data_IF_108317268462
#
_entry.id   IF_108317268462
#
_cell.length_a   1.000
_cell.length_b   1.000
_cell.length_c   1.000
_cell.angle_alpha   90.00
_cell.angle_beta   90.00
_cell.angle_gamma   90.00
#
_symmetry.space_group_name_H-M   'P 1'
#
loop_
_entity.id
_entity.type
_entity.pdbx_description
1 polymer ?
#
# COMPACT_ATOMS: atom_id res chain seq x y z
N UNK A 1 43.01 -18.64 -18.16
CA UNK A 1 41.75 -19.31 -17.32
C UNK A 1 41.09 -18.00 -16.51
N UNK A 2 41.25 -16.81 -16.97
CA UNK A 2 41.17 -15.57 -15.88
C UNK A 2 40.08 -14.58 -15.88
N UNK A 3 39.78 -14.41 -17.43
CA UNK A 3 39.29 -13.38 -17.83
C UNK A 3 37.50 -13.27 -17.59
N UNK A 4 37.28 -15.10 -18.04
CA UNK A 4 35.61 -15.58 -17.90
C UNK A 4 35.25 -14.99 -16.33
N UNK A 5 35.98 -16.02 -15.54
CA UNK A 5 35.38 -15.69 -14.16
C UNK A 5 35.44 -14.24 -13.55
N UNK A 6 35.77 -13.20 -14.17
CA UNK A 6 35.85 -11.54 -13.65
C UNK A 6 34.79 -10.83 -14.00
N UNK A 7 34.17 -11.55 -15.54
CA UNK A 7 32.78 -11.44 -16.10
C UNK A 7 31.50 -11.85 -15.34
N UNK A 8 31.71 -13.11 -15.07
CA UNK A 8 30.72 -13.59 -14.53
C UNK A 8 30.53 -13.17 -12.74
N UNK A 9 31.53 -12.42 -12.11
CA UNK A 9 31.36 -12.46 -11.01
C UNK A 9 30.47 -10.62 -11.01
N UNK A 10 31.44 -9.94 -12.10
CA UNK A 10 30.46 -8.65 -12.36
C UNK A 10 29.13 -8.73 -12.82
N UNK A 11 28.72 -10.05 -13.32
CA UNK A 11 27.01 -9.88 -13.71
C UNK A 11 26.20 -10.47 -12.68
N UNK A 12 26.80 -11.44 -11.47
CA UNK A 12 26.37 -11.94 -10.19
C UNK A 12 25.97 -10.17 -9.08
N UNK A 13 27.19 -9.96 -9.28
CA UNK A 13 26.97 -8.97 -8.52
C UNK A 13 26.03 -7.32 -8.72
N UNK A 14 25.64 -7.27 -10.39
CA UNK A 14 24.76 -6.21 -10.36
C UNK A 14 23.58 -6.81 -10.27
N UNK A 15 22.88 -8.23 -10.82
CA UNK A 15 21.68 -8.83 -10.55
C UNK A 15 21.50 -8.52 -8.67
N UNK A 16 22.01 -9.11 -7.65
CA UNK A 16 22.15 -8.33 -6.24
C UNK A 16 21.95 -7.05 -6.31
N UNK A 17 22.44 -5.97 -6.53
CA UNK A 17 22.22 -4.91 -6.19
C UNK A 17 20.38 -4.28 -6.96
N UNK A 18 20.50 -4.56 -8.24
CA UNK A 18 19.30 -4.26 -8.74
C UNK A 18 17.94 -4.62 -7.95
N UNK A 19 18.63 -6.17 -7.57
CA UNK A 19 17.06 -6.69 -6.47
C UNK A 19 16.89 -5.42 -5.43
N UNK A 20 17.83 -4.81 -4.75
CA UNK A 20 17.67 -4.00 -3.85
C UNK A 20 17.48 -2.16 -3.60
N UNK A 21 17.16 -2.03 -4.80
CA UNK A 21 17.00 -0.20 -5.87
C UNK A 21 15.17 -0.58 -4.88
N UNK A 22 14.80 -0.53 -3.60
CA UNK A 22 13.39 -0.28 -3.34
C UNK A 22 12.65 0.33 -4.54
N UNK A 23 12.07 0.22 -5.56
CA UNK A 23 10.92 0.93 -5.95
C UNK A 23 10.60 1.94 -5.35
N UNK A 24 10.88 3.17 -5.66
CA UNK A 24 9.85 4.38 -4.81
C UNK A 24 8.69 4.46 -4.89
N UNK A 25 8.47 4.10 -3.87
CA UNK A 25 6.44 3.98 -3.42
C UNK A 25 5.80 5.66 -3.49
N UNK A 26 4.60 4.85 -3.60
CA UNK A 26 4.05 6.54 -3.41
C UNK A 26 4.14 7.11 -2.18
N UNK A 27 4.32 8.41 -2.10
CA UNK A 27 3.85 9.20 -1.15
C UNK A 27 3.11 10.43 -1.09
N UNK A 28 2.11 10.15 -0.48
CA UNK A 28 0.86 11.53 -0.73
C UNK A 28 1.27 12.89 0.02
N UNK A 29 1.00 13.94 -0.60
CA UNK A 29 1.36 15.31 -0.40
C UNK A 29 0.61 15.37 1.00
N UNK A 30 0.75 16.61 1.76
CA UNK A 30 -0.12 16.79 2.57
C UNK A 30 -1.58 16.64 2.43
N UNK A 31 -2.13 16.58 3.08
CA UNK A 31 -4.19 16.78 3.06
C UNK A 31 -4.81 15.79 2.01
N UNK A 32 -3.42 14.70 1.60
CA UNK A 32 -3.91 13.47 0.61
C UNK A 32 -4.07 12.18 1.21
N UNK A 33 -4.94 11.20 0.58
CA UNK A 33 -4.62 10.19 1.55
C UNK A 33 -4.75 8.63 0.22
N UNK A 34 -4.65 8.13 0.51
CA UNK A 34 -4.67 6.90 -0.60
C UNK A 34 -6.04 6.41 -0.98
N UNK A 35 -6.53 6.32 -2.33
CA UNK A 35 -7.83 5.88 -2.44
C UNK A 35 -7.55 5.11 -3.92
N UNK A 36 -6.88 4.77 -3.97
CA UNK A 36 -6.86 3.61 -5.08
C UNK A 36 -5.20 2.93 -5.14
N UNK A 37 -5.50 1.47 -5.25
CA UNK A 37 -4.72 0.70 -4.97
C UNK A 37 -4.89 -0.49 -6.13
N UNK A 38 -3.41 -0.58 -6.79
CA UNK A 38 -3.13 -1.76 -7.97
C UNK A 38 -2.21 -2.83 -7.81
N UNK A 39 -2.66 -3.64 -7.93
CA UNK A 39 -1.84 -4.92 -7.87
C UNK A 39 -1.60 -5.33 -9.11
N UNK A 40 -0.62 -4.83 -9.69
CA UNK A 40 -0.33 -5.90 -11.47
C UNK A 40 -0.21 -7.13 -11.32
N UNK A 41 -0.10 -8.05 -12.46
CA UNK A 41 0.33 -9.37 -12.55
C UNK A 41 1.29 -9.37 -12.28
N UNK A 42 2.75 -8.95 -12.50
CA UNK A 42 4.01 -9.08 -11.97
C UNK A 42 4.26 -9.11 -10.28
N UNK A 43 3.06 -8.59 -9.42
CA UNK A 43 3.30 -8.54 -8.31
C UNK A 43 3.59 -6.75 -7.86
N UNK A 44 3.76 -6.13 -8.57
CA UNK A 44 3.80 -4.98 -8.45
C UNK A 44 2.44 -4.25 -7.75
N UNK A 45 2.83 -3.15 -6.67
CA UNK A 45 1.83 -2.51 -6.41
C UNK A 45 2.28 -0.96 -6.35
N UNK A 46 0.68 -0.29 -7.09
CA UNK A 46 0.63 0.54 -7.21
C UNK A 46 -0.33 1.16 -5.81
N UNK A 47 -0.44 3.07 -5.61
CA UNK A 47 -1.18 2.88 -4.56
C UNK A 47 -0.97 4.98 -5.37
N UNK A 48 -2.76 5.33 -5.48
CA UNK A 48 -2.89 6.68 -6.01
C UNK A 48 -2.99 7.66 -4.89
N UNK A 49 -2.67 8.80 -4.65
CA UNK A 49 -3.35 9.46 -3.98
C UNK A 49 -4.39 10.94 -4.61
N UNK A 50 -5.47 10.54 -3.61
CA UNK A 50 -6.70 12.21 -3.76
C UNK A 50 -6.51 12.89 -2.57
N UNK A 51 -6.95 14.39 -2.85
CA UNK A 51 -7.19 14.96 -1.55
C UNK A 51 -8.27 14.74 -1.05
N UNK A 52 -8.05 14.66 0.62
CA UNK A 52 -9.71 14.41 1.53
C UNK A 52 -10.26 15.78 1.23
N UNK A 53 -11.41 15.84 0.79
CA UNK A 53 -12.32 16.44 1.00
C UNK A 53 -12.42 17.74 2.30
N UNK A 54 -12.06 17.26 3.54
CA UNK A 54 -12.06 18.12 4.46
C UNK A 54 -11.75 17.12 5.67
N UNK A 55 -11.28 17.94 6.60
CA UNK A 55 -9.97 17.54 8.00
C UNK A 55 -8.76 17.87 7.56
N UNK A 56 -7.57 17.14 7.59
CA UNK A 56 -6.33 17.00 7.59
C UNK A 56 -5.67 15.97 7.64
N UNK A 57 -4.83 15.82 6.90
CA UNK A 57 -4.06 14.34 6.67
C UNK A 57 -2.26 15.33 6.25
N UNK A 58 -1.49 14.40 7.10
CA UNK A 58 -0.03 14.34 7.10
C UNK A 58 0.75 15.39 7.71
N UNK A 59 0.25 15.89 8.84
CA UNK A 59 1.07 16.87 9.78
C UNK A 59 2.23 16.28 10.52
N UNK A 60 2.21 14.83 10.93
CA UNK A 60 2.81 14.37 11.39
C UNK A 60 2.86 12.77 10.80
N UNK A 61 4.06 11.98 10.27
CA UNK A 61 3.92 11.17 9.68
C UNK A 61 5.04 9.81 10.26
N UNK A 62 4.90 8.83 10.45
CA UNK A 62 6.48 7.42 10.75
C UNK A 62 6.45 6.99 9.62
N UNK A 63 8.05 6.58 8.90
CA UNK A 63 8.50 6.00 8.12
C UNK A 63 8.45 4.67 8.16
N UNK A 64 8.64 3.67 7.47
CA UNK A 64 9.20 2.32 7.74
C UNK A 64 8.11 1.19 8.69
N UNK A 65 6.80 1.57 8.73
CA UNK A 65 6.40 1.01 9.58
C UNK A 65 5.56 0.07 8.83
N UNK A 66 5.69 -1.60 9.57
CA UNK A 66 4.64 -2.50 8.56
C UNK A 66 3.25 -2.82 9.02
N UNK A 67 2.90 -1.69 9.66
CA UNK A 67 1.29 -1.03 9.67
C UNK A 67 0.52 0.28 10.20
N UNK A 68 -0.08 0.70 9.71
CA UNK A 68 -0.39 1.66 10.77
C UNK A 68 -1.59 1.54 11.72
N UNK A 69 -1.11 1.73 12.99
CA UNK A 69 -1.99 0.85 14.34
C UNK A 69 -2.81 1.54 15.00
N UNK A 70 -2.61 3.19 15.20
CA UNK A 70 -3.12 4.08 15.80
C UNK A 70 -4.46 4.11 14.96
N UNK A 71 -5.81 4.72 15.35
CA UNK A 71 -6.82 5.17 14.65
C UNK A 71 -6.65 6.59 14.26
N UNK A 72 -6.41 7.17 15.06
CA UNK A 72 -5.66 8.66 14.53
C UNK A 72 -4.78 8.67 13.41
N UNK A 73 -4.08 7.24 12.70
CA UNK A 73 -3.05 7.66 11.20
C UNK A 73 -3.79 6.68 10.33
N UNK A 74 -3.44 7.08 8.88
CA UNK A 74 -3.36 6.47 7.90
C UNK A 74 -2.45 6.12 6.82
N UNK A 75 -2.78 5.32 6.25
CA UNK A 75 -1.85 5.12 4.88
C UNK A 75 -1.66 6.16 4.37
N UNK A 76 -0.90 7.07 3.81
CA UNK A 76 0.01 7.79 3.26
C UNK A 76 1.30 7.66 2.18
N UNK A 77 1.74 6.79 1.95
CA UNK A 77 2.61 6.03 1.23
C UNK A 77 3.10 4.92 1.76
N UNK A 78 3.82 4.23 0.60
CA UNK A 78 5.01 3.02 1.25
C UNK A 78 5.99 2.56 0.25
N UNK A 79 6.49 1.93 0.46
CA UNK A 79 7.89 1.51 0.32
C UNK A 79 8.36 0.15 -0.06
N UNK A 80 8.96 -0.75 -0.72
CA UNK A 80 9.07 -2.13 -0.92
C UNK A 80 10.42 -2.01 0.46
N UNK A 81 10.30 -3.58 1.61
CA UNK A 81 11.34 -3.49 1.97
C UNK A 81 12.73 -4.38 1.61
N UNK A 82 13.58 -4.31 1.97
CA UNK A 82 15.11 -4.97 1.23
C UNK A 82 15.11 -6.21 0.69
N UNK A 83 13.95 -7.07 1.35
CA UNK A 83 13.75 -8.27 1.36
C UNK A 83 12.70 -8.68 -0.33
N UNK A 84 12.24 -7.43 -0.73
CA UNK A 84 11.43 -7.58 -1.91
C UNK A 84 10.04 -8.26 -1.95
N UNK A 85 9.88 -8.43 -0.36
CA UNK A 85 8.49 -9.47 -0.02
C UNK A 85 7.68 -9.06 0.89
N UNK A 86 8.06 -7.87 1.63
CA UNK A 86 6.96 -7.07 2.18
C UNK A 86 7.26 -5.57 1.60
N UNK A 87 5.87 -4.73 2.15
CA UNK A 87 5.86 -3.20 1.82
C UNK A 87 6.16 -2.67 3.44
N UNK A 88 7.09 -1.67 3.49
CA UNK A 88 7.30 -0.56 4.39
C UNK A 88 6.60 0.86 4.51
N UNK A 89 5.00 1.21 5.04
CA UNK A 89 4.19 2.00 4.89
C UNK A 89 5.02 3.18 5.57
N UNK A 90 4.24 4.41 4.93
CA UNK A 90 3.92 5.80 5.67
C UNK A 90 3.09 5.85 6.09
N UNK A 91 3.15 6.06 7.46
CA UNK A 91 1.86 5.92 8.43
C UNK A 91 1.77 7.73 8.51
N UNK A 92 0.67 8.17 8.57
CA UNK A 92 0.81 9.91 8.67
C UNK A 92 -0.87 9.81 9.63
N UNK A 93 -0.58 11.07 10.95
CA UNK A 93 -1.75 11.81 11.71
C UNK A 93 -2.37 11.76 10.46
N UNK A 94 -4.18 11.89 10.84
CA UNK A 94 -5.36 12.14 10.31
C UNK A 94 -6.16 12.36 11.34
N UNK A 95 -6.81 14.22 10.93
CA UNK A 95 -7.76 14.65 11.78
C UNK A 95 -8.80 14.89 10.57
N UNK A 96 -10.29 14.38 11.27
CA UNK A 96 -11.42 14.50 10.67
C UNK A 96 -12.53 13.83 11.28
N UNK A 97 -13.58 14.77 11.10
CA UNK A 97 -14.80 14.62 12.03
C UNK A 97 -14.97 13.17 12.69
N UNK A 98 -14.64 12.48 11.50
CA UNK A 98 -15.01 11.09 12.59
C UNK A 98 -14.69 9.68 11.21
N UNK A 99 -14.28 8.74 12.15
CA UNK A 99 -13.46 8.00 11.18
C UNK A 99 -14.09 6.61 11.66
N UNK A 100 -14.71 5.88 10.80
CA UNK A 100 -15.38 4.59 10.93
C UNK A 100 -14.46 3.59 9.93
N UNK A 101 -14.05 2.46 10.83
CA UNK A 101 -13.46 1.51 10.24
C UNK A 101 -14.78 0.42 9.16
N UNK A 102 -14.88 0.10 8.20
CA UNK A 102 -16.01 -0.33 7.48
C UNK A 102 -15.05 -1.92 7.04
N UNK A 103 -14.25 -2.45 6.81
CA UNK A 103 -13.84 -4.07 6.37
C UNK A 103 -12.56 -3.55 5.90
N UNK A 104 -11.80 -4.97 6.00
CA UNK A 104 -10.91 -5.65 5.34
C UNK A 104 -11.53 -6.44 4.06
N UNK A 105 -10.50 -6.01 3.15
CA UNK A 105 -10.69 -6.04 1.66
C UNK A 105 -9.39 -6.98 0.99
N UNK A 106 -9.14 -7.67 -0.42
CA UNK A 106 -8.55 -8.09 -0.99
C UNK A 106 -8.37 -7.45 -2.37
N UNK A 107 -7.47 -7.19 -2.47
CA UNK A 107 -6.40 -6.60 -3.94
C UNK A 107 -5.86 -8.15 -4.43
N UNK A 108 -6.56 -8.73 -5.48
CA UNK A 108 -5.70 -9.92 -6.11
C UNK A 108 -4.72 -8.87 -7.37
N UNK A 109 -4.18 -10.32 -7.48
CA UNK A 109 -3.11 -9.94 -8.83
C UNK A 109 -3.98 -9.40 -10.05
N UNK A 110 -3.58 -8.58 -11.10
CA UNK A 110 -4.09 -8.16 -11.74
C UNK A 110 -5.79 -7.16 -11.55
N UNK A 111 -5.60 -7.10 -9.85
CA UNK A 111 -7.12 -6.48 -9.82
C UNK A 111 -6.79 -5.15 -9.14
N UNK A 112 -7.66 -4.04 -8.96
CA UNK A 112 -7.63 -2.81 -7.98
C UNK A 112 -8.78 -2.46 -7.37
N UNK A 113 -8.47 -1.84 -6.35
CA UNK A 113 -9.37 -0.67 -5.50
C UNK A 113 -9.18 0.33 -5.76
N UNK A 114 -10.74 1.01 -5.96
CA UNK A 114 -11.07 2.53 -5.60
C UNK A 114 -11.98 2.74 -4.92
N UNK A 115 -11.59 4.05 -3.98
CA UNK A 115 -12.41 5.04 -2.90
C UNK A 115 -12.31 5.89 -3.20
N UNK A 116 -13.38 6.95 -2.81
CA UNK A 116 -13.55 8.15 -3.30
C UNK A 116 -14.95 8.74 -2.20
N UNK A 117 -15.48 9.50 -2.80
CA UNK A 117 -17.03 10.08 -2.49
C UNK A 117 -17.80 8.73 -2.54
N UNK A 118 -18.14 8.60 -1.43
CA UNK A 118 -19.33 7.39 -1.54
C UNK A 118 -20.91 8.02 -2.04
N UNK A 119 -21.78 6.99 -2.85
CA UNK A 119 -22.90 7.02 -3.04
C UNK A 119 -23.74 7.47 -2.11
N UNK A 120 -25.08 8.11 -2.08
CA UNK A 120 -25.77 8.30 -1.21
C UNK A 120 -26.13 7.05 -0.89
N UNK A 121 -26.80 6.01 -1.52
CA UNK A 121 -27.33 5.06 -1.33
C UNK A 121 -26.20 3.78 -0.39
N UNK A 122 -25.08 4.33 -0.74
CA UNK A 122 -24.56 2.96 0.66
C UNK A 122 -23.74 3.76 1.78
N UNK A 123 -23.80 5.06 1.35
CA UNK A 123 -23.95 6.17 2.79
C UNK A 123 -24.34 5.28 4.47
N UNK A 124 -23.00 4.91 5.17
CA UNK A 124 -23.37 4.66 6.78
C UNK A 124 -24.29 5.70 7.29
N UNK A 125 -24.18 6.98 7.18
CA UNK A 125 -24.61 8.53 7.44
C UNK A 125 -26.03 8.54 7.16
N UNK A 126 -26.91 9.07 7.35
CA UNK A 126 -28.06 9.82 6.62
C UNK A 126 -27.90 11.34 6.36
N UNK A 127 -26.71 11.74 6.65
CA UNK A 127 -26.12 13.15 6.87
C UNK A 127 -24.82 13.35 6.58
N UNK A 128 -24.33 14.18 5.48
CA UNK A 128 -22.93 14.90 5.22
C UNK A 128 -22.53 13.80 4.47
N UNK A 129 -21.10 14.22 4.30
CA UNK A 129 -20.57 13.62 3.23
C UNK A 129 -19.54 12.38 3.49
N UNK A 130 -19.56 11.06 2.98
CA UNK A 130 -18.97 9.74 3.20
C UNK A 130 -17.64 9.44 2.15
N UNK A 131 -16.26 9.67 3.07
CA UNK A 131 -15.03 9.03 1.83
C UNK A 131 -14.38 8.16 2.42
N UNK A 132 -14.42 7.31 1.06
CA UNK A 132 -13.56 5.57 1.36
C UNK A 132 -12.59 6.04 0.86
N UNK A 133 -11.63 5.63 1.94
CA UNK A 133 -9.98 5.73 1.91
C UNK A 133 -9.50 4.57 2.47
N UNK A 134 -8.14 4.14 1.84
CA UNK A 134 -7.25 3.20 2.59
C UNK A 134 -6.56 3.39 3.69
N UNK A 135 -6.87 3.07 5.18
CA UNK A 135 -6.21 3.77 6.46
C UNK A 135 -4.99 2.64 6.18
N UNK A 136 -4.61 1.30 5.61
CA UNK A 136 -4.07 0.31 6.22
C UNK A 136 -3.77 -0.71 4.63
N UNK A 137 -2.67 -1.46 4.72
CA UNK A 137 -2.13 -2.39 3.70
C UNK A 137 -1.31 -3.48 4.57
N UNK A 138 -1.64 -4.59 3.91
CA UNK A 138 -0.46 -5.52 4.27
C UNK A 138 -0.65 -6.63 2.89
N UNK A 139 0.95 -7.18 2.65
CA UNK A 139 1.44 -8.14 1.84
C UNK A 139 1.32 -9.37 2.51
N UNK A 140 0.10 -10.26 1.94
CA UNK A 140 0.26 -11.47 2.33
C UNK A 140 1.10 -12.82 1.38
N UNK A 141 2.01 -13.60 1.81
CA UNK A 141 2.57 -14.75 0.81
C UNK A 141 1.77 -15.91 0.99
N UNK A 142 1.26 -16.28 -0.16
CA UNK A 142 0.50 -17.86 0.48
C UNK A 142 2.07 -18.68 -0.58
N UNK A 143 2.19 -19.05 1.20
CA UNK A 143 3.31 -19.94 0.45
C UNK A 143 3.11 -21.39 0.02
N UNK A 144 2.38 -21.80 -1.14
CA UNK A 144 1.99 -23.29 -1.38
C UNK A 144 3.26 -23.46 -1.80
N UNK A 145 4.01 -24.17 -0.91
CA UNK A 145 5.14 -25.55 -1.15
C UNK A 145 3.99 -26.53 -1.58
N UNK A 146 3.90 -26.37 -3.05
CA UNK A 146 3.48 -27.67 -3.53
C UNK A 146 5.16 -27.89 -4.41
N UNK A 147 5.77 -28.70 -4.53
CA UNK A 147 6.88 -29.02 -5.11
C UNK A 147 6.83 -28.65 -6.35
N UNK A 148 7.80 -27.84 -7.02
CA UNK A 148 8.04 -27.28 -8.42
C UNK A 148 7.39 -26.19 -9.27
N UNK A 149 6.55 -25.24 -8.33
CA UNK A 149 6.05 -23.89 -8.56
C UNK A 149 6.30 -22.75 -7.63
N UNK A 150 6.89 -21.73 -7.93
CA UNK A 150 7.16 -20.90 -7.17
C UNK A 150 6.12 -19.82 -7.49
N UNK A 151 4.68 -20.30 -7.22
CA UNK A 151 3.89 -19.19 -7.78
C UNK A 151 3.81 -18.37 -5.83
N UNK A 152 4.35 -16.95 -6.01
CA UNK A 152 4.51 -16.19 -5.12
C UNK A 152 3.32 -15.12 -5.70
N UNK A 153 1.77 -16.03 -4.96
CA UNK A 153 0.55 -15.24 -5.12
C UNK A 153 1.05 -14.08 -3.97
N UNK A 154 1.58 -13.15 -4.44
CA UNK A 154 1.00 -11.45 -3.39
C UNK A 154 -0.41 -11.20 -3.25
N UNK A 155 -0.56 -11.24 -2.61
CA UNK A 155 -2.36 -10.90 -1.84
C UNK A 155 -2.23 -9.69 -0.87
N UNK A 156 -2.67 -8.77 -1.58
CA UNK A 156 -2.81 -7.19 -0.40
C UNK A 156 -4.09 -7.59 0.34
N UNK A 157 -4.72 -7.61 1.43
CA UNK A 157 -5.24 -6.92 2.07
C UNK A 157 -5.00 -5.32 2.34
N UNK A 158 -6.31 -4.69 2.94
CA UNK A 158 -6.35 -3.14 2.76
C UNK A 158 -7.39 -3.41 3.36
N UNK A 159 -7.31 -2.19 4.71
CA UNK A 159 -8.57 -1.69 5.97
C UNK A 159 -8.97 -0.48 5.01
N UNK A 160 -10.44 -0.52 4.62
CA UNK A 160 -10.81 0.34 4.28
C UNK A 160 -11.48 1.00 5.53
N UNK A 161 -11.70 2.12 5.26
CA UNK A 161 -12.43 3.58 6.40
C UNK A 161 -13.20 4.55 5.65
N UNK A 162 -14.35 4.62 6.23
CA UNK A 162 -15.29 6.27 5.89
C UNK A 162 -14.55 6.79 6.97
N UNK A 163 -14.65 8.00 6.56
CA UNK A 163 -14.20 9.67 6.69
C UNK A 163 -15.73 10.61 6.85
N UNK A 164 -16.18 10.18 8.00
CA UNK A 164 -17.74 11.18 7.84
C UNK A 164 -17.21 13.01 7.95
N UNK A 165 -17.76 13.89 6.98
CA UNK A 165 -17.25 14.65 6.65
C UNK A 165 -18.88 15.96 6.93
#
# INVERSE_FOLDING_TARGET
MSLNFIFYSLILINSIYAQLQSIQGTKCSPNQVITKLTVYEDGAIEAECNKLPCGAAGKQCWQNQTSCRADSHTFSGMKWASNGQSVLLRCCSIDITKKVYVGTDLVSLGSYYTGGEVEEKDRYANEGIEYDFVSNIRTEQLGFFLLNFNFINNFIYYKIVFAFI
#
